data_IF_951906620494
#
_entry.id   IF_951906620494
#
_cell.length_a   1.000
_cell.length_b   1.000
_cell.length_c   1.000
_cell.angle_alpha   90.00
_cell.angle_beta   90.00
_cell.angle_gamma   90.00
#
_symmetry.space_group_name_H-M   'P 1'
#
loop_
_entity.id
_entity.type
_entity.pdbx_description
1 polymer ?
#
# COMPACT_ATOMS: atom_id res chain seq x y z
N UNK A 1 -9.45 16.71 5.74
CA UNK A 1 -7.97 15.71 5.24
C UNK A 1 -8.44 14.73 5.34
N UNK A 2 -8.76 13.84 6.49
CA UNK A 2 -9.13 12.18 6.43
C UNK A 2 -9.68 11.84 5.36
N UNK A 3 -10.98 12.19 4.89
CA UNK A 3 -11.93 11.73 4.22
C UNK A 3 -11.25 11.75 2.38
N UNK A 4 -10.35 12.48 2.48
CA UNK A 4 -9.53 12.37 1.07
C UNK A 4 -8.85 11.37 1.18
N UNK A 5 -8.05 10.87 2.40
CA UNK A 5 -7.17 9.69 2.27
C UNK A 5 -8.00 8.46 2.47
N UNK A 6 -8.98 8.38 2.78
CA UNK A 6 -9.72 7.44 2.59
C UNK A 6 -10.02 7.49 1.31
N UNK A 7 -10.76 8.15 0.54
CA UNK A 7 -10.82 7.93 -0.64
C UNK A 7 -10.04 7.41 -1.68
N UNK A 8 -8.56 7.86 -1.20
CA UNK A 8 -7.74 7.82 -2.23
C UNK A 8 -6.69 6.22 -2.17
N UNK A 9 -7.14 5.87 -0.29
CA UNK A 9 -7.03 4.83 0.19
C UNK A 9 -7.34 4.15 0.33
N UNK A 10 -8.67 3.53 -0.36
CA UNK A 10 -9.98 2.57 -0.29
C UNK A 10 -9.18 1.43 -0.22
N UNK A 11 -10.00 0.41 0.85
CA UNK A 11 -9.36 -0.94 0.57
C UNK A 11 -10.36 -1.66 1.89
N UNK A 12 -9.59 -2.76 2.26
CA UNK A 12 -10.57 -3.65 3.14
C UNK A 12 -11.01 -3.04 4.40
N UNK A 13 -11.99 -2.87 5.23
CA UNK A 13 -12.64 -2.11 6.35
C UNK A 13 -12.24 -3.06 7.65
N UNK A 14 -12.29 -3.84 7.32
CA UNK A 14 -12.84 -5.14 8.61
C UNK A 14 -11.00 -5.30 9.18
N UNK A 15 -10.12 -4.82 8.51
CA UNK A 15 -8.84 -5.95 9.35
C UNK A 15 -7.78 -4.42 8.91
N UNK A 16 -6.26 -3.77 8.88
CA UNK A 16 -5.44 -3.47 8.75
C UNK A 16 -4.28 -3.55 9.38
N UNK A 17 -3.13 -3.20 8.53
CA UNK A 17 -1.17 -3.34 9.00
C UNK A 17 -1.21 -2.69 9.85
N UNK A 18 -0.80 -2.81 11.35
CA UNK A 18 -0.14 -2.49 11.84
C UNK A 18 1.32 -2.85 12.01
N UNK A 19 2.50 -1.70 12.52
CA UNK A 19 3.73 -1.91 12.42
C UNK A 19 4.45 -1.31 13.75
N UNK A 20 4.54 -2.19 14.96
CA UNK A 20 5.27 -1.81 16.37
C UNK A 20 6.94 -1.79 16.25
N UNK A 21 7.09 -0.53 16.62
CA UNK A 21 8.78 -0.32 16.59
C UNK A 21 9.63 -1.32 17.35
N UNK A 22 10.77 -1.20 16.95
CA UNK A 22 11.05 -2.29 18.41
C UNK A 22 11.47 -1.27 19.23
N UNK A 23 11.80 -1.44 20.60
CA UNK A 23 12.85 -1.12 21.62
C UNK A 23 13.97 -1.29 21.20
N UNK A 24 14.96 -0.27 21.86
CA UNK A 24 15.89 -0.53 22.40
C UNK A 24 16.34 -1.23 23.73
N UNK A 25 17.00 -2.68 23.22
CA UNK A 25 17.69 -3.07 24.69
C UNK A 25 19.20 -2.97 24.29
N UNK A 26 20.14 -2.87 25.83
CA UNK A 26 21.10 -2.27 25.98
C UNK A 26 21.52 -1.13 24.76
N UNK A 27 21.34 -0.37 24.43
CA UNK A 27 21.72 0.52 23.43
C UNK A 27 21.61 -0.62 21.81
N UNK A 28 20.78 -1.47 21.98
CA UNK A 28 20.72 -2.00 20.43
C UNK A 28 19.45 -2.10 20.39
N UNK A 29 19.24 -1.65 18.74
CA UNK A 29 17.66 -1.47 18.31
C UNK A 29 17.20 -2.70 17.81
N UNK A 30 16.25 -2.83 18.35
CA UNK A 30 15.48 -4.64 18.02
C UNK A 30 14.36 -4.10 16.54
N UNK A 31 14.28 -4.78 16.09
CA UNK A 31 13.50 -4.82 14.85
C UNK A 31 11.95 -4.97 14.88
N UNK A 32 11.59 -4.18 14.66
CA UNK A 32 9.96 -4.19 14.59
C UNK A 32 8.85 -4.87 14.36
N UNK A 33 8.07 -5.20 14.38
CA UNK A 33 6.88 -6.12 13.74
C UNK A 33 5.75 -6.10 13.49
N UNK A 34 5.60 -6.28 11.66
CA UNK A 34 4.46 -5.70 11.12
C UNK A 34 3.38 -7.36 11.70
N UNK A 35 2.39 -7.26 11.44
CA UNK A 35 1.24 -7.52 11.48
C UNK A 35 -0.02 -7.28 11.06
N UNK A 36 -1.33 -8.08 10.73
CA UNK A 36 -2.61 -7.83 10.54
C UNK A 36 -3.15 -7.50 11.94
N UNK A 37 -4.00 -6.28 12.01
CA UNK A 37 -5.15 -6.35 13.35
C UNK A 37 -6.51 -6.69 12.39
N UNK A 38 -7.29 -7.53 12.79
CA UNK A 38 -8.29 -8.04 12.68
C UNK A 38 -9.72 -7.01 13.16
N UNK A 39 -9.60 -5.95 12.88
CA UNK A 39 -10.75 -4.84 13.80
C UNK A 39 -10.41 -3.47 12.58
N UNK A 40 -11.91 -2.80 12.53
CA UNK A 40 -12.45 -1.89 11.54
C UNK A 40 -11.03 -0.86 11.57
N UNK A 41 -10.73 -0.17 10.24
CA UNK A 41 -10.37 0.80 10.41
C UNK A 41 -11.25 2.34 10.66
N UNK A 42 -11.22 2.94 11.84
CA UNK A 42 -11.76 4.29 12.40
C UNK A 42 -11.49 5.25 11.64
N UNK A 43 -11.79 6.28 11.83
CA UNK A 43 -11.46 7.58 11.86
C UNK A 43 -10.95 8.35 12.81
N UNK A 44 -10.77 7.79 13.94
CA UNK A 44 -10.11 7.63 14.95
C UNK A 44 -8.12 7.25 14.91
N UNK A 45 -8.43 6.26 14.01
CA UNK A 45 -6.86 5.62 13.62
C UNK A 45 -6.53 6.47 12.29
N UNK A 46 -7.43 6.94 11.86
CA UNK A 46 -7.03 7.54 10.40
C UNK A 46 -6.24 8.94 11.14
N UNK A 47 -6.60 9.69 11.94
CA UNK A 47 -6.48 10.89 12.72
C UNK A 47 -4.95 10.21 13.26
N UNK A 48 -4.82 9.40 14.15
CA UNK A 48 -3.85 8.89 14.96
C UNK A 48 -2.53 8.52 13.60
N UNK A 49 -3.12 8.11 12.81
CA UNK A 49 -1.97 7.79 11.97
C UNK A 49 -1.43 9.22 11.53
N UNK A 50 -2.12 10.23 10.67
CA UNK A 50 -2.17 11.10 10.09
C UNK A 50 -0.74 12.34 11.40
N UNK A 51 -1.54 12.30 12.45
CA UNK A 51 -0.56 12.72 13.97
C UNK A 51 0.59 12.26 14.29
N UNK A 52 0.67 11.19 13.30
CA UNK A 52 2.44 10.11 13.10
C UNK A 52 2.41 9.73 14.70
N UNK A 53 1.25 9.18 15.22
CA UNK A 53 1.17 8.32 16.87
C UNK A 53 0.89 7.03 16.60
N UNK A 54 0.27 6.69 15.48
CA UNK A 54 0.00 5.19 15.43
C UNK A 54 0.16 5.01 13.59
N UNK A 55 1.32 3.46 13.66
CA UNK A 55 1.10 3.18 11.92
C UNK A 55 -0.79 2.63 11.71
N UNK A 56 -0.74 2.63 10.46
CA UNK A 56 -1.81 2.34 9.53
C UNK A 56 -1.67 2.01 8.02
N UNK A 57 -1.49 0.47 7.83
CA UNK A 57 -1.49 0.06 6.84
C UNK A 57 -2.59 -0.48 6.28
N UNK A 58 -3.21 0.26 5.16
CA UNK A 58 -4.50 0.08 4.32
C UNK A 58 -4.02 -1.37 3.42
N UNK A 59 -4.72 -2.30 3.57
CA UNK A 59 -5.08 -3.48 2.62
C UNK A 59 -6.03 -3.29 1.43
N UNK A 60 -5.36 -2.94 0.25
CA UNK A 60 -5.82 -2.18 -0.96
C UNK A 60 -6.87 -3.17 -1.21
N UNK A 61 -7.04 -4.63 -1.01
CA UNK A 61 -7.49 -5.34 -1.57
C UNK A 61 -9.26 -5.51 -1.06
N UNK A 62 -9.90 -5.47 -1.79
CA UNK A 62 -11.46 -5.58 -0.78
C UNK A 62 -11.92 -6.62 -1.07
N UNK A 63 -12.92 -7.86 -0.60
CA UNK A 63 -13.24 -8.93 -0.51
C UNK A 63 -14.03 -9.36 -1.59
N UNK A 64 -13.58 -10.64 -1.82
CA UNK A 64 -14.94 -11.11 -3.20
C UNK A 64 -16.63 -10.83 -2.49
N UNK A 65 -17.24 -10.93 -3.36
CA UNK A 65 -18.64 -10.87 -2.67
C UNK A 65 -19.06 -12.33 -3.28
N UNK A 66 -19.65 -12.98 -2.63
CA UNK A 66 -20.35 -14.68 -2.49
C UNK A 66 -22.20 -14.69 -2.16
N UNK A 67 -22.42 -15.04 -3.31
CA UNK A 67 -23.35 -15.29 -2.65
C UNK A 67 -24.17 -17.02 -1.73
N UNK A 68 -25.12 -17.40 -1.45
CA UNK A 68 -25.68 -17.73 -0.11
C UNK A 68 -25.32 -19.50 -0.12
N UNK A 69 -24.96 -19.75 -1.56
CA UNK A 69 -23.84 -21.07 -1.55
C UNK A 69 -22.36 -21.26 -1.43
N UNK A 70 -22.10 -20.16 -1.55
CA UNK A 70 -20.46 -19.55 -1.36
C UNK A 70 -20.01 -19.29 -3.08
N UNK A 71 -20.92 -19.36 -3.73
CA UNK A 71 -20.13 -19.02 -5.13
C UNK A 71 -19.46 -17.53 -5.46
N UNK A 72 -18.59 -16.98 -5.68
CA UNK A 72 -18.35 -15.81 -6.01
C UNK A 72 -19.35 -15.04 -7.63
N UNK A 73 -19.94 -14.23 -7.00
CA UNK A 73 -20.72 -13.04 -7.56
C UNK A 73 -19.71 -12.31 -8.19
N UNK A 74 -18.51 -11.41 -7.63
CA UNK A 74 -18.05 -10.51 -7.84
C UNK A 74 -16.77 -11.06 -7.13
N UNK A 75 -15.51 -10.92 -7.98
CA UNK A 75 -14.25 -11.62 -7.14
C UNK A 75 -13.79 -10.31 -6.47
N UNK A 76 -12.19 -10.10 -5.84
CA UNK A 76 -12.01 -9.11 -5.07
C UNK A 76 -11.16 -8.13 -5.72
N UNK A 77 -11.89 -6.33 -5.77
CA UNK A 77 -11.49 -5.84 -6.03
C UNK A 77 -10.60 -4.67 -5.24
N UNK A 78 -9.83 -3.82 -6.37
CA UNK A 78 -9.13 -2.62 -5.42
C UNK A 78 -9.29 -2.04 -6.48
N UNK A 79 -9.02 -0.44 -5.72
CA UNK A 79 -8.63 0.78 -6.74
C UNK A 79 -7.45 1.51 -6.77
N UNK A 80 -6.26 0.71 -5.95
CA UNK A 80 -4.42 1.20 -5.64
C UNK A 80 -3.70 0.03 -5.48
N UNK A 81 -2.51 -0.05 -5.80
CA UNK A 81 -1.35 -0.97 -5.58
C UNK A 81 -0.11 -0.09 -5.73
N UNK A 82 0.59 -0.96 -5.06
CA UNK A 82 2.09 -0.38 -4.60
C UNK A 82 3.06 -1.11 -5.07
N UNK A 83 4.32 -0.64 -5.73
CA UNK A 83 5.27 -1.32 -6.28
C UNK A 83 6.29 -0.91 -4.99
N UNK A 84 6.95 -1.53 -4.24
CA UNK A 84 7.84 -1.44 -3.08
C UNK A 84 9.03 -1.67 -3.60
N UNK A 85 10.22 -0.21 -3.37
CA UNK A 85 10.98 -0.82 -3.71
C UNK A 85 12.45 -0.55 -2.58
N UNK A 86 13.14 -1.81 -2.36
CA UNK A 86 13.88 -1.73 -1.40
C UNK A 86 15.33 -1.94 -1.68
N UNK A 87 15.78 -1.33 -2.73
CA UNK A 87 16.99 -1.40 -3.14
C UNK A 87 17.71 0.13 -2.93
N UNK A 88 19.13 0.06 -2.78
CA UNK A 88 19.81 0.82 -1.51
C UNK A 88 21.33 0.86 -2.18
N UNK A 89 21.76 2.03 -2.85
CA UNK A 89 21.21 3.18 -2.71
C UNK A 89 20.22 3.70 -3.52
N UNK A 90 19.15 4.72 -3.97
CA UNK A 90 18.38 4.31 -4.95
C UNK A 90 18.94 5.70 -5.28
N UNK A 91 18.90 6.33 -6.76
CA UNK A 91 18.82 7.14 -7.22
C UNK A 91 17.50 7.57 -7.52
N UNK A 92 16.15 8.12 -6.70
CA UNK A 92 15.22 8.61 -7.03
C UNK A 92 14.88 9.38 -8.30
N UNK A 93 16.21 10.59 -8.67
CA UNK A 93 16.22 11.06 -10.01
C UNK A 93 15.86 10.71 -11.28
N UNK A 94 17.08 9.22 -11.32
CA UNK A 94 16.70 8.31 -12.77
C UNK A 94 15.39 7.93 -12.60
N UNK A 95 14.86 7.34 -11.30
CA UNK A 95 13.52 6.45 -10.98
C UNK A 95 12.67 7.61 -11.78
N UNK A 96 12.29 8.24 -11.15
CA UNK A 96 11.40 9.62 -12.08
C UNK A 96 11.49 10.16 -12.97
N UNK A 97 12.49 10.03 -13.35
CA UNK A 97 13.15 10.41 -15.16
C UNK A 97 12.78 9.07 -15.85
N UNK A 98 12.55 7.85 -15.28
CA UNK A 98 12.22 6.84 -16.17
C UNK A 98 11.04 6.23 -16.29
N UNK A 99 10.20 6.47 -15.07
CA UNK A 99 8.85 6.75 -15.05
C UNK A 99 8.15 7.37 -15.46
N UNK A 100 8.74 8.58 -15.92
CA UNK A 100 8.27 9.78 -16.71
C UNK A 100 8.69 9.61 -18.38
N UNK A 101 9.59 9.12 -18.92
CA UNK A 101 10.06 8.75 -20.08
C UNK A 101 8.68 7.75 -20.51
N UNK A 102 8.56 6.87 -19.67
CA UNK A 102 8.05 5.56 -19.81
C UNK A 102 6.27 6.14 -19.85
N UNK A 103 5.92 7.48 -19.62
CA UNK A 103 4.79 8.20 -19.29
C UNK A 103 3.83 6.83 -18.55
N UNK A 104 4.48 6.06 -17.30
CA UNK A 104 3.57 5.35 -16.38
C UNK A 104 2.77 6.11 -15.63
N UNK A 105 1.70 5.69 -14.90
CA UNK A 105 0.87 6.57 -14.67
C UNK A 105 1.48 6.21 -12.84
N UNK A 106 2.46 7.11 -12.06
CA UNK A 106 2.82 6.31 -11.33
C UNK A 106 3.00 7.64 -9.91
N UNK A 107 2.93 7.38 -8.81
CA UNK A 107 2.54 8.50 -8.01
C UNK A 107 4.17 7.84 -7.00
N UNK A 108 5.43 8.67 -7.05
CA UNK A 108 6.28 7.99 -6.43
C UNK A 108 6.67 8.74 -5.05
N UNK A 109 6.80 8.36 -4.02
CA UNK A 109 6.97 8.60 -2.61
C UNK A 109 7.92 7.77 -2.01
N UNK A 110 8.70 9.22 -1.29
CA UNK A 110 10.47 8.29 -0.44
C UNK A 110 9.40 7.17 0.29
N UNK A 111 10.21 6.07 0.97
CA UNK A 111 10.21 5.40 1.57
C UNK A 111 11.22 6.38 2.93
N UNK A 112 10.85 5.77 3.97
CA UNK A 112 11.46 6.07 5.23
C UNK A 112 12.60 5.82 5.37
N UNK A 113 13.14 4.34 4.84
CA UNK A 113 14.35 3.78 4.65
C UNK A 113 15.17 4.10 3.41
N UNK A 114 14.64 5.00 2.85
CA UNK A 114 15.49 5.95 1.21
C UNK A 114 15.05 5.07 0.27
N UNK A 115 14.14 4.32 0.08
CA UNK A 115 13.45 3.37 -0.84
C UNK A 115 12.78 3.97 -1.28
N UNK A 116 11.20 3.84 -2.46
CA UNK A 116 10.10 4.27 -3.05
C UNK A 116 9.46 3.22 -3.00
N UNK A 117 8.27 3.92 -2.53
CA UNK A 117 6.64 3.27 -2.67
C UNK A 117 5.95 4.06 -4.52
N UNK A 118 6.01 3.19 -4.94
CA UNK A 118 5.24 3.41 -7.11
C UNK A 118 3.97 3.42 -6.56
N UNK A 119 3.05 4.00 -6.19
CA UNK A 119 1.77 4.10 -6.11
C UNK A 119 0.96 3.90 -7.96
N UNK A 120 0.23 2.94 -8.11
CA UNK A 120 -0.67 3.07 -8.87
C UNK A 120 -2.17 3.10 -8.70
N UNK A 121 -3.09 3.99 -9.02
CA UNK A 121 -4.14 4.65 -8.85
C UNK A 121 -5.55 4.15 -9.77
N UNK A 122 -6.79 3.62 -9.86
CA UNK A 122 -7.19 3.33 -11.34
C UNK A 122 -8.87 4.18 -10.37
N UNK A 123 -9.47 4.85 -11.40
CA UNK A 123 -10.44 5.57 -11.58
C UNK A 123 -11.44 4.81 -11.03
N UNK A 124 -11.72 3.74 -11.68
CA UNK A 124 -13.01 2.56 -10.89
C UNK A 124 -12.19 1.64 -9.99
N UNK A 125 -12.79 0.63 -9.38
CA UNK A 125 -12.27 -0.83 -8.89
C UNK A 125 -11.96 -1.78 -9.92
N UNK A 126 -11.11 -2.27 -10.15
CA UNK A 126 -10.74 -3.36 -10.64
C UNK A 126 -9.92 -4.33 -10.37
N UNK A 127 -9.97 -5.79 -10.50
CA UNK A 127 -10.27 -6.91 -10.08
C UNK A 127 -8.68 -6.70 -9.72
N UNK A 128 -8.43 -7.68 -8.53
CA UNK A 128 -7.03 -6.78 -7.41
C UNK A 128 -6.03 -7.91 -8.58
N UNK A 129 -6.38 -9.28 -8.67
CA UNK A 129 -5.76 -9.77 -9.82
C UNK A 129 -4.87 -9.09 -11.10
N UNK A 130 -6.05 -8.36 -11.95
CA UNK A 130 -5.52 -7.74 -13.03
C UNK A 130 -4.50 -6.23 -12.36
N UNK A 131 -5.16 -6.06 -11.16
CA UNK A 131 -4.10 -4.65 -11.00
C UNK A 131 -2.28 -5.39 -10.72
N UNK A 132 -2.52 -6.46 -9.86
CA UNK A 132 -1.20 -7.45 -9.53
C UNK A 132 -0.30 -7.36 -10.87
N UNK A 133 -0.74 -8.28 -12.00
CA UNK A 133 -0.42 -8.17 -12.73
C UNK A 133 0.11 -7.63 -13.48
N UNK A 134 -0.43 -6.07 -13.84
CA UNK A 134 -0.19 -4.92 -14.33
C UNK A 134 1.13 -4.21 -13.45
N UNK A 135 1.09 -4.39 -11.79
CA UNK A 135 2.38 -3.79 -11.22
C UNK A 135 3.86 -4.52 -11.32
N UNK A 136 3.45 -6.09 -11.61
CA UNK A 136 4.32 -6.96 -11.63
C UNK A 136 5.00 -6.28 -12.99
N UNK A 137 4.30 -6.59 -14.51
CA UNK A 137 4.79 -5.96 -15.50
C UNK A 137 5.65 -4.73 -15.62
N UNK A 138 5.45 -3.66 -14.72
CA UNK A 138 5.72 -2.11 -14.35
C UNK A 138 6.93 -2.63 -13.24
N UNK A 139 6.86 -3.39 -12.75
CA UNK A 139 8.18 -3.77 -11.65
C UNK A 139 9.57 -3.82 -12.55
N UNK A 140 9.26 -4.67 -13.55
CA UNK A 140 10.08 -5.65 -14.61
C UNK A 140 10.10 -4.57 -15.46
N UNK A 141 9.31 -3.94 -16.31
CA UNK A 141 9.62 -2.44 -17.05
C UNK A 141 10.98 -1.69 -16.43
N UNK A 142 10.87 -1.56 -15.07
CA UNK A 142 11.77 -0.57 -14.24
C UNK A 142 12.66 -1.31 -14.40
N UNK A 143 12.60 -2.31 -13.72
CA UNK A 143 14.20 -3.46 -13.80
C UNK A 143 14.07 -3.72 -12.13
N UNK A 144 13.03 -4.07 -11.21
CA UNK A 144 12.32 -4.61 -10.34
C UNK A 144 11.88 -5.98 -10.51
#
# INVERSE_FOLDING_TARGET
MIEKFKQIFSGLDRAHGVYKKGETQNGIKQKGKAYIKKEPVTDLLWQKHLDGEESLGIIPVRDAIKDVDGEIITPSTCSWGCIDIDTYPLDHGALIKKIRDLQLPLVVCRSKSGGAHLFLFTSEPVIAKILKDKLEEIAALLGY
#
